data_IF_406155248035
#
_entry.id   IF_406155248035
#
_cell.length_a   1.000
_cell.length_b   1.000
_cell.length_c   1.000
_cell.angle_alpha   90.00
_cell.angle_beta   90.00
_cell.angle_gamma   90.00
#
_symmetry.space_group_name_H-M   'P 1'
#
loop_
_entity.id
_entity.type
_entity.pdbx_description
1 polymer ?
#
# COMPACT_ATOMS: atom_id res chain seq x y z
N UNK A 1 -42.62 -84.49 -33.60
CA UNK A 1 -43.43 -83.82 -33.10
C UNK A 1 -43.14 -83.57 -31.46
N UNK A 2 -42.68 -82.76 -31.19
CA UNK A 2 -43.59 -81.12 -30.53
C UNK A 2 -43.33 -81.88 -29.32
N UNK A 3 -43.35 -81.31 -28.00
CA UNK A 3 -43.34 -79.77 -27.50
C UNK A 3 -42.36 -79.37 -26.36
N UNK A 4 -41.58 -78.13 -26.50
CA UNK A 4 -40.99 -77.38 -25.40
C UNK A 4 -40.71 -77.56 -23.85
N UNK A 5 -40.33 -76.90 -23.34
CA UNK A 5 -39.93 -76.24 -22.44
C UNK A 5 -38.15 -76.04 -22.44
N UNK A 6 -37.26 -74.90 -22.57
CA UNK A 6 -36.63 -74.07 -22.08
C UNK A 6 -36.87 -73.74 -20.63
N UNK A 7 -36.54 -74.32 -19.75
CA UNK A 7 -35.56 -73.10 -18.51
C UNK A 7 -34.89 -72.78 -17.17
N UNK A 8 -33.65 -72.39 -17.39
CA UNK A 8 -33.34 -71.86 -16.16
C UNK A 8 -32.19 -72.44 -15.89
N UNK A 9 -30.69 -72.33 -16.28
CA UNK A 9 -29.82 -71.14 -15.13
C UNK A 9 -28.72 -71.25 -15.68
N UNK A 10 -28.09 -69.71 -16.17
CA UNK A 10 -27.02 -69.06 -16.85
C UNK A 10 -26.49 -68.73 -15.60
N UNK A 11 -25.26 -69.51 -15.22
CA UNK A 11 -24.65 -68.56 -13.95
C UNK A 11 -23.57 -68.22 -14.56
N UNK A 12 -23.84 -66.74 -13.94
CA UNK A 12 -22.85 -65.47 -14.15
C UNK A 12 -21.68 -65.31 -13.67
N UNK A 13 -20.78 -65.60 -14.42
CA UNK A 13 -18.87 -65.50 -14.21
C UNK A 13 -18.93 -63.96 -14.23
N UNK A 14 -18.97 -63.52 -13.70
CA UNK A 14 -18.35 -61.36 -13.53
C UNK A 14 -17.07 -61.74 -13.22
N UNK A 15 -15.94 -61.22 -14.41
CA UNK A 15 -14.78 -61.17 -14.10
C UNK A 15 -14.58 -59.69 -13.22
N UNK A 16 -14.54 -59.68 -12.17
CA UNK A 16 -13.86 -58.79 -11.35
C UNK A 16 -12.69 -58.35 -11.58
N UNK A 17 -12.12 -57.42 -12.74
CA UNK A 17 -11.25 -56.89 -12.85
C UNK A 17 -10.89 -55.72 -11.75
N UNK A 18 -9.52 -56.05 -10.61
CA UNK A 18 -9.66 -55.54 -9.69
C UNK A 18 -8.98 -53.85 -10.18
N UNK A 19 -9.85 -52.89 -10.09
CA UNK A 19 -9.37 -51.45 -10.26
C UNK A 19 -8.52 -51.17 -9.60
N UNK A 20 -7.21 -51.65 -9.70
CA UNK A 20 -5.97 -50.61 -8.68
C UNK A 20 -6.26 -49.46 -9.15
N UNK A 21 -5.89 -48.40 -7.89
CA UNK A 21 -6.56 -47.05 -8.03
C UNK A 21 -4.79 -46.68 -8.70
N UNK A 22 -4.69 -46.55 -9.83
CA UNK A 22 -3.47 -45.97 -9.82
C UNK A 22 -3.08 -45.15 -9.55
N UNK A 23 -2.18 -44.80 -8.43
CA UNK A 23 -1.78 -43.59 -7.52
C UNK A 23 -1.43 -42.96 -8.66
N UNK A 24 -2.46 -41.46 -8.77
CA UNK A 24 -1.69 -40.29 -9.65
C UNK A 24 -0.38 -39.63 -8.80
N UNK A 25 0.67 -39.59 -9.99
CA UNK A 25 1.82 -39.41 -9.50
C UNK A 25 1.61 -37.65 -9.52
N UNK A 26 1.30 -37.10 -8.47
CA UNK A 26 1.41 -35.76 -8.59
C UNK A 26 2.90 -35.30 -8.80
N UNK A 27 2.99 -34.17 -9.82
CA UNK A 27 3.71 -34.34 -10.68
C UNK A 27 4.53 -33.20 -9.59
N UNK A 28 6.24 -33.22 -9.69
CA UNK A 28 7.08 -32.76 -8.54
C UNK A 28 6.66 -31.53 -8.33
N UNK A 29 6.11 -31.09 -7.26
CA UNK A 29 5.78 -29.02 -6.93
C UNK A 29 6.76 -28.70 -7.13
N UNK A 30 6.97 -27.35 -7.67
CA UNK A 30 7.94 -26.78 -7.81
C UNK A 30 7.29 -25.00 -7.55
N UNK A 31 8.44 -24.44 -6.72
CA UNK A 31 7.81 -23.21 -6.37
C UNK A 31 7.56 -22.31 -7.30
N UNK A 32 6.65 -21.08 -7.15
CA UNK A 32 7.37 -20.03 -8.32
C UNK A 32 7.96 -19.34 -7.91
N UNK A 33 8.74 -19.37 -8.77
CA UNK A 33 10.11 -18.17 -8.37
C UNK A 33 10.14 -17.33 -9.92
N UNK A 34 9.97 -16.11 -9.31
CA UNK A 34 9.99 -14.92 -9.89
C UNK A 34 11.51 -13.65 -9.93
N UNK A 35 12.23 -13.53 -10.89
CA UNK A 35 13.38 -12.87 -10.87
C UNK A 35 13.03 -11.53 -11.08
N UNK A 36 14.11 -10.59 -10.41
CA UNK A 36 14.26 -9.15 -10.23
C UNK A 36 15.84 -8.70 -10.48
N UNK A 37 16.17 -8.83 -11.32
CA UNK A 37 17.46 -8.80 -11.71
C UNK A 37 18.45 -9.73 -10.60
N UNK A 38 19.36 -9.33 -9.74
CA UNK A 38 20.00 -10.84 -8.57
C UNK A 38 18.62 -10.94 -7.71
N UNK A 39 17.91 -9.93 -7.30
CA UNK A 39 17.09 -10.60 -6.27
C UNK A 39 16.22 -11.77 -6.93
N UNK A 40 15.36 -12.63 -6.27
CA UNK A 40 15.02 -13.70 -6.23
C UNK A 40 13.71 -14.10 -5.56
N UNK A 41 12.50 -13.65 -5.54
CA UNK A 41 11.25 -14.10 -4.84
C UNK A 41 10.63 -15.00 -5.23
N UNK A 42 10.94 -16.02 -4.34
CA UNK A 42 9.98 -17.24 -4.39
C UNK A 42 8.74 -17.60 -3.51
N UNK A 43 7.51 -17.77 -4.01
CA UNK A 43 6.72 -18.13 -3.54
C UNK A 43 5.90 -19.76 -3.55
N UNK A 44 6.01 -20.17 -2.38
CA UNK A 44 5.30 -21.91 -2.32
C UNK A 44 3.85 -21.78 -1.98
N UNK A 45 3.20 -22.26 -2.36
CA UNK A 45 1.53 -22.66 -2.30
C UNK A 45 0.85 -23.31 -0.74
N UNK A 46 1.87 -23.46 -0.42
CA UNK A 46 1.97 -24.18 1.06
C UNK A 46 2.22 -22.63 2.36
N UNK A 47 2.73 -22.08 1.82
CA UNK A 47 3.45 -20.57 2.71
C UNK A 47 2.34 -19.57 2.28
N UNK A 48 2.19 -18.59 3.29
CA UNK A 48 2.01 -17.37 3.25
C UNK A 48 2.54 -16.34 2.31
N UNK A 49 4.16 -16.41 2.99
CA UNK A 49 5.15 -16.39 2.90
C UNK A 49 5.77 -15.96 1.93
N UNK A 50 6.46 -15.00 1.10
CA UNK A 50 7.77 -15.18 -0.13
C UNK A 50 9.29 -15.10 0.75
N UNK A 51 9.93 -15.69 0.05
CA UNK A 51 11.30 -15.91 0.61
C UNK A 51 11.90 -14.93 -1.09
N UNK A 52 12.67 -13.76 0.19
CA UNK A 52 13.37 -12.91 -0.95
C UNK A 52 14.70 -13.68 -0.62
N UNK A 53 15.48 -13.50 -1.91
CA UNK A 53 17.31 -13.91 -1.85
C UNK A 53 18.02 -12.79 -2.64
N UNK A 54 19.01 -12.11 -2.65
CA UNK A 54 19.56 -11.37 -3.16
C UNK A 54 21.14 -12.35 -3.89
N UNK A 55 21.57 -12.95 -5.10
CA UNK A 55 22.51 -13.65 -5.34
C UNK A 55 22.91 -14.58 -4.41
N UNK A 56 21.72 -15.39 -4.42
CA UNK A 56 21.10 -16.61 -3.70
C UNK A 56 21.56 -16.86 -1.98
N UNK A 57 22.01 -15.65 -1.51
CA UNK A 57 21.85 -15.41 -0.03
C UNK A 57 20.62 -15.00 0.07
N UNK A 58 19.96 -15.20 1.50
CA UNK A 58 18.63 -15.00 1.92
C UNK A 58 18.45 -13.78 2.45
N UNK A 59 17.70 -12.72 2.09
CA UNK A 59 17.73 -11.67 2.44
C UNK A 59 16.56 -11.47 3.42
N UNK A 60 16.12 -10.88 4.63
CA UNK A 60 15.84 -10.05 5.52
C UNK A 60 15.02 -8.79 5.56
N UNK A 61 14.41 -8.26 4.86
CA UNK A 61 14.59 -6.64 4.77
C UNK A 61 14.04 -6.32 6.46
N UNK A 62 15.07 -5.28 6.93
CA UNK A 62 15.35 -4.83 8.10
C UNK A 62 14.62 -6.02 9.47
N UNK A 63 15.43 -6.97 8.88
CA UNK A 63 15.40 -8.40 9.72
C UNK A 63 14.11 -8.91 9.89
N UNK A 64 13.04 -8.60 8.99
CA UNK A 64 11.76 -9.59 9.00
C UNK A 64 11.90 -10.87 8.41
N UNK A 65 11.43 -11.81 9.13
CA UNK A 65 11.18 -12.97 9.16
C UNK A 65 9.86 -13.29 7.93
N UNK A 66 9.11 -12.45 8.33
CA UNK A 66 7.64 -12.43 7.57
C UNK A 66 7.74 -11.84 6.32
N UNK A 67 8.31 -11.47 5.04
CA UNK A 67 7.79 -11.17 3.98
C UNK A 67 6.97 -11.67 3.67
N UNK A 68 5.87 -10.78 3.34
CA UNK A 68 4.29 -11.23 2.69
C UNK A 68 4.09 -11.08 0.98
N UNK A 69 4.77 -10.01 0.21
CA UNK A 69 4.42 -9.58 -0.78
C UNK A 69 6.18 -8.85 -1.04
N UNK A 70 6.05 -8.50 -2.39
CA UNK A 70 7.29 -8.12 -3.18
C UNK A 70 7.01 -7.67 -4.71
N UNK A 71 6.97 -6.70 -4.97
CA UNK A 71 6.75 -5.55 -6.43
C UNK A 71 7.83 -5.11 -6.12
N UNK A 72 8.50 -5.26 -7.93
CA UNK A 72 9.25 -4.55 -8.74
C UNK A 72 8.93 -2.86 -8.71
N UNK A 73 9.75 -1.99 -8.74
CA UNK A 73 9.59 -0.46 -9.19
C UNK A 73 10.01 -0.62 -10.40
N UNK A 74 9.71 0.31 -10.88
CA UNK A 74 10.41 1.33 -12.50
C UNK A 74 11.86 1.52 -12.10
N UNK A 75 12.02 2.03 -10.85
CA UNK A 75 13.35 2.40 -10.61
C UNK A 75 14.32 1.73 -10.56
N UNK A 76 15.56 1.62 -10.96
CA UNK A 76 16.96 1.19 -10.51
C UNK A 76 18.44 1.85 -9.81
N UNK A 77 18.55 1.29 -9.37
CA UNK A 77 20.04 1.57 -8.09
C UNK A 77 21.12 0.65 -9.11
N UNK A 78 22.54 0.87 -9.13
CA UNK A 78 23.47 -0.01 -9.49
C UNK A 78 23.13 -0.85 -10.46
N UNK A 79 22.14 -0.48 -11.62
CA UNK A 79 21.67 -1.74 -12.31
C UNK A 79 20.36 -2.53 -12.07
N UNK A 80 20.26 -2.61 -10.84
CA UNK A 80 19.39 -3.25 -9.82
C UNK A 80 17.67 -3.23 -10.41
N UNK A 81 16.89 -3.25 -10.22
CA UNK A 81 15.55 -2.63 -10.03
C UNK A 81 15.40 -2.43 -8.36
N UNK A 82 14.58 -1.43 -8.12
CA UNK A 82 14.40 -1.23 -6.40
C UNK A 82 13.04 -1.99 -6.50
N UNK A 83 13.09 -2.68 -5.37
CA UNK A 83 11.59 -3.62 -4.95
C UNK A 83 10.67 -2.51 -3.86
N UNK A 84 9.18 -2.71 -3.75
CA UNK A 84 9.00 -2.77 -2.45
C UNK A 84 8.10 -3.94 -1.95
N UNK A 85 8.77 -3.64 -0.51
CA UNK A 85 8.32 -5.04 0.07
C UNK A 85 7.32 -5.08 1.01
N UNK A 86 6.19 -5.68 1.47
CA UNK A 86 5.26 -5.51 3.01
C UNK A 86 5.84 -6.52 3.09
N UNK A 87 6.05 -6.47 4.89
CA UNK A 87 6.60 -7.15 6.04
C UNK A 87 5.61 -7.19 6.92
N UNK A 88 5.89 -8.57 7.72
CA UNK A 88 5.44 -8.33 9.13
C UNK A 88 6.04 -9.16 10.01
N UNK A 89 5.43 -8.79 11.32
CA UNK A 89 6.04 -10.23 12.09
C UNK A 89 6.01 -9.53 13.58
N UNK A 90 6.58 -10.17 14.54
CA UNK A 90 7.18 -9.24 15.73
C UNK A 90 8.32 -8.06 16.39
N UNK A 91 9.24 -8.15 15.29
CA UNK A 91 9.52 -6.55 15.17
C UNK A 91 9.29 -5.58 14.52
N UNK A 92 7.79 -6.00 13.89
CA UNK A 92 6.88 -4.68 13.57
C UNK A 92 7.48 -4.06 11.99
N UNK A 93 6.79 -4.15 11.30
CA UNK A 93 7.64 -4.14 10.05
C UNK A 93 6.61 -3.96 8.51
N UNK A 94 6.11 -2.97 8.24
CA UNK A 94 5.44 -2.64 7.13
C UNK A 94 5.68 -2.44 5.62
N UNK A 95 5.18 -1.16 5.28
CA UNK A 95 6.27 -1.14 3.65
C UNK A 95 7.28 -0.79 3.82
N UNK A 96 8.71 -1.12 2.99
CA UNK A 96 9.66 -1.23 2.77
C UNK A 96 10.26 -1.02 1.55
N UNK A 97 11.16 0.17 1.10
CA UNK A 97 11.95 0.14 -0.13
C UNK A 97 13.21 -0.65 -0.08
N UNK A 98 13.71 -1.14 -1.06
CA UNK A 98 14.63 -2.14 -1.16
C UNK A 98 15.08 -1.85 -2.63
N UNK A 99 16.31 -1.33 -2.44
CA UNK A 99 17.71 -1.07 -3.48
C UNK A 99 19.14 -1.62 -2.99
N UNK A 100 20.34 -1.39 -4.02
CA UNK A 100 21.43 -1.77 -3.91
C UNK A 100 22.18 -0.85 -3.46
N UNK A 101 23.02 -0.80 -3.06
CA UNK A 101 24.01 0.11 -2.85
C UNK A 101 25.23 -0.40 -2.11
N UNK A 102 26.10 -0.05 -3.14
CA UNK A 102 27.52 -0.71 -2.65
C UNK A 102 27.58 -2.26 -2.71
N UNK A 103 26.92 -2.96 -3.68
CA UNK A 103 26.95 -4.17 -4.22
C UNK A 103 25.79 -4.84 -3.31
N UNK A 104 25.48 -4.57 -2.34
CA UNK A 104 24.47 -4.74 -1.43
C UNK A 104 23.05 -4.58 -1.43
N UNK A 105 22.26 -4.94 -1.12
CA UNK A 105 20.52 -4.61 -0.65
C UNK A 105 20.73 -4.00 0.61
N UNK A 106 20.03 -2.94 0.28
CA UNK A 106 19.67 -2.11 1.50
C UNK A 106 18.20 -2.00 2.11
N UNK A 107 17.81 -1.74 3.03
CA UNK A 107 16.13 -1.21 3.12
C UNK A 107 16.06 -0.01 3.77
N UNK A 108 14.81 0.65 3.30
CA UNK A 108 14.50 1.63 4.03
C UNK A 108 12.81 1.96 4.41
N UNK A 109 12.84 1.74 5.74
CA UNK A 109 11.15 1.51 5.68
C UNK A 109 10.31 2.86 5.21
N UNK A 110 9.31 2.77 4.74
CA UNK A 110 8.55 3.84 4.19
C UNK A 110 7.42 3.96 4.75
N UNK A 111 6.62 3.03 5.70
CA UNK A 111 5.21 3.14 5.98
C UNK A 111 4.97 1.63 7.05
N UNK A 112 6.08 2.55 8.34
CA UNK A 112 6.84 1.24 9.78
C UNK A 112 4.94 0.60 10.18
N UNK A 113 4.70 -0.60 10.62
CA UNK A 113 4.13 -1.08 11.58
C UNK A 113 4.67 -0.72 12.68
N UNK A 114 3.38 -0.03 13.59
CA UNK A 114 3.42 -0.19 15.19
C UNK A 114 3.10 -1.48 15.82
N UNK A 115 4.35 -2.12 16.62
CA UNK A 115 4.14 -3.54 16.94
C UNK A 115 2.91 -3.57 17.64
N UNK A 116 2.11 -2.76 18.43
CA UNK A 116 0.97 -3.26 18.64
C UNK A 116 -0.46 -1.99 18.10
N UNK A 117 0.06 -2.08 16.75
CA UNK A 117 -1.04 -1.48 15.86
C UNK A 117 -1.10 -2.89 14.78
N UNK A 118 -2.49 -3.73 14.88
CA UNK A 118 -2.77 -4.14 14.15
C UNK A 118 -3.78 -4.26 12.94
N UNK A 119 -3.51 -2.54 12.82
CA UNK A 119 -4.34 -2.52 11.49
C UNK A 119 -4.05 -2.42 10.05
N UNK A 120 -2.41 -2.63 10.00
CA UNK A 120 -2.06 -3.22 8.47
C UNK A 120 -1.45 -4.89 8.65
N UNK A 121 -2.31 -5.33 7.68
CA UNK A 121 -2.53 -6.94 8.30
C UNK A 121 -1.69 -7.71 6.44
N UNK A 122 -1.35 -8.85 6.26
CA UNK A 122 -1.63 -9.38 5.01
C UNK A 122 -2.90 -8.92 4.50
N UNK A 123 -3.93 -8.84 4.54
CA UNK A 123 -5.10 -8.75 3.96
C UNK A 123 -5.69 -7.15 4.00
N UNK A 124 -4.62 -6.53 4.16
CA UNK A 124 -4.72 -4.84 4.22
C UNK A 124 -3.59 -4.47 4.49
N UNK A 125 -2.68 -4.51 3.51
CA UNK A 125 -1.26 -3.76 3.56
C UNK A 125 -1.14 -2.51 3.05
N UNK A 126 -0.97 -1.52 3.26
CA UNK A 126 -0.32 0.02 3.05
C UNK A 126 1.05 -0.15 2.13
N UNK A 127 0.70 -0.21 0.28
CA UNK A 127 0.99 -0.29 -0.55
C UNK A 127 1.38 1.75 -1.08
N UNK A 128 0.78 2.41 0.05
CA UNK A 128 0.28 3.82 -0.43
C UNK A 128 -0.66 3.79 -1.51
N UNK A 129 -1.09 4.77 -1.94
CA UNK A 129 -2.25 5.67 -2.82
C UNK A 129 -1.32 6.63 -3.93
N UNK A 130 -1.72 6.21 -5.18
CA UNK A 130 -1.14 6.44 -6.21
C UNK A 130 -1.73 8.05 -5.96
N UNK A 131 -1.22 8.85 -6.19
CA UNK A 131 -1.68 10.44 -6.36
C UNK A 131 -2.30 10.84 -7.72
N UNK A 132 -3.30 11.49 -7.71
CA UNK A 132 -4.43 11.92 -8.96
C UNK A 132 -3.61 12.64 -9.72
N UNK A 133 -3.44 12.31 -10.77
CA UNK A 133 -2.83 12.70 -12.13
C UNK A 133 -1.62 12.62 -12.31
N UNK A 134 -0.74 11.71 -10.89
CA UNK A 134 0.42 11.24 -10.99
C UNK A 134 0.63 10.01 -10.45
N UNK A 135 0.27 8.95 -10.92
CA UNK A 135 0.26 8.04 -10.38
C UNK A 135 1.49 7.03 -10.32
N UNK A 136 2.78 8.04 -10.96
CA UNK A 136 3.86 7.00 -10.28
C UNK A 136 4.32 7.84 -9.02
N UNK A 137 4.15 8.51 -8.60
CA UNK A 137 3.97 9.08 -7.20
C UNK A 137 2.96 8.30 -5.60
N UNK A 138 3.46 7.70 -4.77
CA UNK A 138 2.86 6.71 -4.33
C UNK A 138 2.82 7.86 -2.69
N UNK A 139 1.59 7.82 -2.16
CA UNK A 139 1.34 8.82 -0.79
C UNK A 139 1.13 7.62 0.34
N UNK A 140 1.56 8.19 1.46
CA UNK A 140 2.22 7.16 2.20
C UNK A 140 1.27 7.81 3.61
N UNK A 141 -0.01 8.36 3.60
CA UNK A 141 -0.81 9.57 4.11
C UNK A 141 -0.97 9.32 5.47
N UNK A 142 -0.65 7.99 6.51
CA UNK A 142 -0.54 7.76 7.42
C UNK A 142 0.87 8.34 8.17
N UNK A 143 1.63 8.40 6.88
CA UNK A 143 3.16 8.42 7.43
C UNK A 143 3.94 9.85 7.28
N UNK A 144 3.12 10.34 6.34
CA UNK A 144 3.68 11.95 5.70
C UNK A 144 4.67 11.78 4.80
N UNK A 145 4.29 10.36 4.05
CA UNK A 145 5.64 10.05 3.28
C UNK A 145 5.12 9.81 1.18
N UNK A 146 5.58 10.37 0.95
CA UNK A 146 5.59 10.09 -0.29
C UNK A 146 6.63 8.69 -1.14
N UNK A 147 6.80 8.09 -1.91
CA UNK A 147 7.76 7.12 -3.27
C UNK A 147 7.35 8.33 -4.16
N UNK A 148 8.65 8.21 -5.19
CA UNK A 148 8.25 8.36 -6.69
C UNK A 148 8.64 7.21 -6.76
N UNK A 149 7.88 6.52 -7.57
CA UNK A 149 8.26 5.54 -8.10
C UNK A 149 9.31 4.75 -9.62
N UNK A 150 9.13 6.03 -10.65
CA UNK A 150 9.93 6.63 -11.52
C UNK A 150 11.51 6.06 -10.88
N UNK A 151 12.06 6.97 -9.47
CA UNK A 151 12.85 7.17 -9.46
C UNK A 151 13.44 6.59 -8.16
N UNK A 152 12.67 6.27 -7.24
CA UNK A 152 12.96 5.87 -6.08
C UNK A 152 13.25 6.35 -5.04
N UNK A 153 12.74 7.55 -5.12
CA UNK A 153 13.23 8.61 -4.29
C UNK A 153 12.11 8.49 -3.31
N UNK A 154 12.50 8.35 -1.44
CA UNK A 154 11.66 8.65 -0.87
C UNK A 154 11.43 10.02 -0.35
N UNK A 155 10.31 10.92 -0.45
CA UNK A 155 9.96 12.00 0.19
C UNK A 155 9.24 12.15 1.43
N UNK A 156 10.05 13.49 2.16
CA UNK A 156 9.13 13.66 3.49
C UNK A 156 9.47 15.22 3.22
N UNK A 157 8.45 15.76 3.88
CA UNK A 157 8.21 17.43 3.88
C UNK A 157 8.68 17.75 5.81
N UNK A 158 9.16 18.81 6.13
CA UNK A 158 8.99 19.44 7.06
C UNK A 158 8.05 20.52 7.70
N UNK A 159 7.05 19.82 8.20
CA UNK A 159 6.02 19.87 9.05
C UNK A 159 5.92 20.05 10.38
N UNK A 160 5.58 21.15 11.16
CA UNK A 160 5.12 21.63 12.45
C UNK A 160 4.43 20.51 13.05
N UNK A 161 4.45 19.64 14.45
CA UNK A 161 3.54 18.16 14.85
C UNK A 161 4.00 17.29 14.30
N UNK A 162 2.52 16.31 14.07
CA UNK A 162 2.96 14.87 14.34
C UNK A 162 2.37 14.75 13.01
N UNK A 163 2.81 14.88 11.81
CA UNK A 163 2.48 14.14 10.78
C UNK A 163 2.15 12.93 10.56
N UNK A 164 2.64 11.32 11.95
CA UNK A 164 2.69 10.63 11.73
C UNK A 164 1.43 9.57 12.73
N UNK A 165 1.20 8.60 12.14
CA UNK A 165 -0.11 7.86 13.01
C UNK A 165 -1.58 8.03 12.39
N UNK A 166 -2.46 7.25 13.28
CA UNK A 166 -4.46 7.14 12.87
C UNK A 166 -4.65 8.40 13.07
N UNK A 167 -4.06 9.23 14.08
CA UNK A 167 -4.52 10.87 14.46
C UNK A 167 -3.32 11.72 14.64
N UNK A 168 -2.71 11.63 13.77
CA UNK A 168 -1.74 12.88 13.18
C UNK A 168 -2.84 14.14 12.66
N UNK A 169 -2.65 15.16 13.55
CA UNK A 169 -2.38 16.53 12.93
C UNK A 169 -2.60 17.02 11.29
N UNK A 170 -1.66 16.26 10.51
CA UNK A 170 -1.73 16.88 9.60
C UNK A 170 -1.60 15.56 8.82
N UNK A 171 -2.05 15.56 7.47
CA UNK A 171 -1.65 14.29 6.52
C UNK A 171 -1.20 14.56 5.20
N UNK A 172 -0.24 14.45 4.65
CA UNK A 172 0.13 14.37 3.06
C UNK A 172 -0.89 13.76 2.42
N UNK A 173 -1.17 15.10 1.54
CA UNK A 173 -2.21 14.53 0.56
C UNK A 173 -1.63 14.61 -1.01
N UNK A 174 -1.14 15.87 -1.21
CA UNK A 174 -0.35 15.73 -2.74
C UNK A 174 1.11 16.34 -2.33
N UNK A 175 2.20 15.91 -3.70
CA UNK A 175 3.55 16.35 -3.99
C UNK A 175 3.51 17.56 -5.19
N UNK A 176 4.60 17.95 -4.94
CA UNK A 176 3.92 19.22 -6.44
C UNK A 176 4.96 18.72 -7.44
N UNK A 177 5.07 18.77 -8.70
CA UNK A 177 4.72 18.84 -9.83
C UNK A 177 6.61 18.63 -9.87
N UNK A 178 7.35 18.98 -9.03
CA UNK A 178 8.82 19.11 -8.99
C UNK A 178 9.75 18.33 -7.63
N UNK A 179 8.30 17.64 -6.50
CA UNK A 179 8.85 16.92 -5.41
C UNK A 179 9.27 17.90 -4.40
N UNK A 180 9.63 19.39 -4.65
CA UNK A 180 9.95 19.59 -3.53
C UNK A 180 8.89 20.28 -2.75
N UNK A 181 7.80 20.73 -2.41
CA UNK A 181 7.14 20.46 -1.83
C UNK A 181 5.98 19.16 -1.42
N UNK A 182 5.42 19.40 -0.11
CA UNK A 182 4.22 18.44 0.29
C UNK A 182 2.99 19.52 0.15
N UNK A 183 1.89 19.00 0.18
CA UNK A 183 0.90 19.47 0.59
C UNK A 183 0.59 19.01 1.44
N UNK A 184 0.02 19.11 3.01
CA UNK A 184 -0.93 18.63 4.02
C UNK A 184 -2.45 18.83 4.42
N UNK A 185 -3.57 18.20 4.11
CA UNK A 185 -4.54 18.44 5.08
C UNK A 185 -4.26 18.50 6.16
N UNK A 186 -4.91 19.56 7.17
CA UNK A 186 -4.57 19.91 8.61
C UNK A 186 -6.20 20.22 8.81
N UNK A 187 -6.33 18.88 9.84
CA UNK A 187 -8.07 18.56 10.54
C UNK A 187 -7.70 19.22 12.26
N UNK A 188 -7.94 20.15 12.17
CA UNK A 188 -8.14 20.34 13.95
C UNK A 188 -9.47 20.66 14.44
N UNK A 189 -10.26 19.77 13.92
CA UNK A 189 -12.28 19.51 14.91
C UNK A 189 -13.11 20.57 14.08
N UNK A 190 -12.63 22.57 14.17
CA UNK A 190 -13.53 23.20 13.73
C UNK A 190 -12.43 24.07 12.79
N UNK A 191 -11.43 23.85 12.36
CA UNK A 191 -9.78 23.83 11.46
C UNK A 191 -9.56 23.15 10.51
N UNK A 192 -9.87 23.51 9.18
CA UNK A 192 -9.20 22.62 8.34
C UNK A 192 -8.51 23.78 7.31
N UNK A 193 -7.66 22.79 7.12
CA UNK A 193 -6.65 24.06 6.36
C UNK A 193 -5.50 23.12 5.29
N UNK A 194 -4.94 23.28 4.68
CA UNK A 194 -3.70 23.26 3.65
C UNK A 194 -2.47 23.78 4.20
N UNK A 195 -1.45 22.91 4.59
CA UNK A 195 -0.06 23.61 5.00
C UNK A 195 0.66 22.98 3.64
N UNK A 196 1.71 23.80 2.92
CA UNK A 196 2.11 23.61 1.62
C UNK A 196 3.93 23.62 2.57
N UNK A 197 4.42 22.61 2.75
CA UNK A 197 5.81 22.50 3.19
C UNK A 197 6.97 21.87 2.49
N UNK A 198 8.35 22.28 2.65
CA UNK A 198 9.33 21.95 2.05
C UNK A 198 9.98 20.85 2.76
N UNK A 199 11.06 20.44 2.22
CA UNK A 199 12.04 19.43 2.42
C UNK A 199 13.11 19.87 3.94
N UNK A 200 13.74 21.35 3.71
CA UNK A 200 14.49 21.89 4.70
C UNK A 200 14.30 23.44 4.94
N UNK A 201 13.17 24.14 4.37
CA UNK A 201 12.83 25.31 4.98
C UNK A 201 11.40 25.41 5.30
N UNK A 202 10.75 24.58 6.14
CA UNK A 202 9.78 24.48 6.81
C UNK A 202 8.53 24.69 6.03
N UNK A 203 7.42 25.51 6.56
CA UNK A 203 6.61 25.91 5.89
C UNK A 203 6.54 27.24 4.95
N UNK A 204 6.37 26.46 3.89
CA UNK A 204 6.08 27.51 2.51
C UNK A 204 5.13 28.55 2.06
N UNK A 205 3.96 27.52 2.57
CA UNK A 205 2.36 28.07 2.66
C UNK A 205 1.35 27.86 3.16
N UNK A 206 0.28 28.18 3.57
CA UNK A 206 -0.91 28.08 4.30
C UNK A 206 -2.02 28.36 3.19
N UNK A 207 -2.94 27.52 3.70
CA UNK A 207 -4.57 27.72 3.01
C UNK A 207 -5.50 27.39 4.13
N UNK A 208 -6.04 28.26 4.62
CA UNK A 208 -6.88 28.51 5.22
C UNK A 208 -8.56 28.15 4.51
N UNK A 209 -9.19 27.01 4.60
CA UNK A 209 -10.16 26.15 3.99
C UNK A 209 -11.99 27.13 5.03
N UNK A 210 -12.83 27.05 3.73
CA UNK A 210 -14.17 27.72 4.27
C UNK A 210 -14.17 26.56 6.09
N UNK A 211 -15.08 27.68 6.45
CA UNK A 211 -15.25 27.17 8.48
C UNK A 211 -16.09 26.03 7.92
N UNK A 212 -17.36 25.88 7.12
CA UNK A 212 -18.17 24.49 6.65
C UNK A 212 -17.43 23.12 6.14
N UNK A 213 -16.10 23.42 5.73
CA UNK A 213 -14.99 22.51 5.02
C UNK A 213 -15.52 20.98 5.60
N UNK A 214 -15.25 20.74 6.93
CA UNK A 214 -15.15 19.73 7.41
C UNK A 214 -16.89 19.06 7.52
N UNK A 215 -17.58 20.12 7.89
CA UNK A 215 -19.83 19.63 7.76
C UNK A 215 -19.45 19.07 6.56
N UNK A 216 -19.17 20.14 5.22
CA UNK A 216 -19.94 19.72 3.93
C UNK A 216 -18.90 18.86 3.35
N UNK A 217 -17.78 18.43 3.42
CA UNK A 217 -16.80 17.53 2.66
C UNK A 217 -16.30 16.16 3.48
N UNK A 218 -15.61 16.57 4.71
CA UNK A 218 -15.09 15.60 5.80
C UNK A 218 -15.38 14.58 6.03
N UNK A 219 -16.79 15.17 6.10
CA UNK A 219 -17.56 14.07 7.73
C UNK A 219 -18.52 13.13 6.88
N UNK A 220 -18.69 13.70 5.33
CA UNK A 220 -19.46 12.64 4.95
C UNK A 220 -18.57 11.16 4.77
N UNK A 221 -16.87 11.72 3.94
CA UNK A 221 -16.33 11.20 3.66
C UNK A 221 -15.82 10.10 5.27
N UNK A 222 -15.78 10.53 5.75
CA UNK A 222 -15.81 9.47 7.44
C UNK A 222 -16.51 8.41 7.28
N UNK A 223 -17.70 9.06 7.43
CA UNK A 223 -19.35 8.23 7.40
C UNK A 223 -19.10 7.41 6.43
N UNK A 224 -18.65 7.18 5.21
CA UNK A 224 -18.61 6.57 4.08
C UNK A 224 -17.95 5.91 4.64
N UNK A 225 -16.28 5.87 5.05
CA UNK A 225 -15.63 4.99 5.05
C UNK A 225 -15.90 4.32 6.18
N UNK A 226 -16.69 4.47 7.72
CA UNK A 226 -17.58 3.64 8.38
C UNK A 226 -18.30 2.76 8.27
N UNK A 227 -18.96 3.10 7.17
CA UNK A 227 -19.98 2.65 6.42
C UNK A 227 -19.69 1.29 5.69
N UNK A 228 -18.29 1.51 4.91
CA UNK A 228 -17.70 0.18 4.03
C UNK A 228 -17.14 -0.69 4.54
N UNK A 229 -16.12 0.27 6.01
CA UNK A 229 -15.53 -1.02 7.11
C UNK A 229 -16.81 -2.10 7.49
N UNK A 230 -17.41 -1.72 8.07
CA UNK A 230 -19.03 -2.24 8.72
C UNK A 230 -19.58 -3.21 6.99
N UNK A 231 -19.64 -2.82 6.34
CA UNK A 231 -20.40 -3.86 5.27
C UNK A 231 -19.31 -5.34 4.57
N UNK A 232 -17.77 -4.44 5.13
CA UNK A 232 -17.00 -5.63 4.49
C UNK A 232 -16.59 -6.90 5.88
N UNK A 233 -16.50 -6.48 7.43
CA UNK A 233 -17.23 -7.02 7.86
C UNK A 233 -18.48 -7.87 7.83
N UNK A 234 -19.78 -7.35 7.66
CA UNK A 234 -20.58 -8.13 7.52
C UNK A 234 -20.67 -9.28 6.05
N UNK A 235 -19.71 -8.58 5.44
CA UNK A 235 -19.61 -9.69 4.25
C UNK A 235 -18.74 -10.73 4.83
N UNK A 236 -17.98 -10.84 5.66
CA UNK A 236 -17.13 -11.38 6.02
C UNK A 236 -15.66 -11.85 5.49
N UNK A 237 -15.00 -10.84 4.70
CA UNK A 237 -13.92 -10.36 4.11
C UNK A 237 -13.00 -9.88 4.94
N UNK A 238 -13.32 -9.91 6.34
CA UNK A 238 -12.32 -9.59 7.40
C UNK A 238 -12.06 -8.13 7.86
N UNK A 239 -11.50 -7.79 8.80
CA UNK A 239 -11.56 -6.58 9.18
C UNK A 239 -10.67 -5.26 8.32
N UNK A 240 -11.42 -4.34 8.31
CA UNK A 240 -10.72 -3.13 6.80
C UNK A 240 -10.53 -2.18 7.93
N UNK A 241 -9.96 -1.40 7.77
CA UNK A 241 -9.66 0.09 8.83
C UNK A 241 -10.07 1.19 7.90
N UNK A 242 -11.40 1.62 8.90
CA UNK A 242 -11.87 2.54 8.28
C UNK A 242 -11.20 4.18 8.08
N UNK A 243 -9.93 4.19 9.24
CA UNK A 243 -9.01 5.05 8.89
C UNK A 243 -8.50 5.57 7.67
N UNK A 244 -8.16 4.18 7.53
CA UNK A 244 -7.28 3.87 5.84
C UNK A 244 -8.27 4.25 5.00
N UNK A 245 -9.24 3.91 4.77
CA UNK A 245 -10.49 4.09 4.23
C UNK A 245 -10.82 5.66 3.62
N UNK A 246 -10.94 6.53 5.17
CA UNK A 246 -10.95 7.47 5.03
C UNK A 246 -9.67 8.54 4.41
N UNK A 247 -8.54 8.34 4.77
CA UNK A 247 -7.40 8.78 4.46
C UNK A 247 -7.28 9.03 2.58
N UNK A 248 -7.61 7.37 1.88
CA UNK A 248 -7.79 7.12 0.70
C UNK A 248 -8.90 8.50 0.05
N UNK A 249 -9.97 8.41 0.71
CA UNK A 249 -11.34 8.87 0.21
C UNK A 249 -11.09 10.45 0.49
N UNK A 250 -10.20 11.40 1.20
CA UNK A 250 -9.57 12.39 1.82
C UNK A 250 -8.80 12.63 0.68
N UNK A 251 -7.73 12.09 -0.13
CA UNK A 251 -6.65 11.69 -0.70
C UNK A 251 -7.66 12.21 -1.92
N UNK A 252 -8.63 11.44 -2.55
CA UNK A 252 -9.41 11.42 -3.88
C UNK A 252 -10.24 12.91 -3.68
N UNK A 253 -10.61 13.45 -2.24
CA UNK A 253 -11.57 14.60 -2.76
C UNK A 253 -10.74 15.73 -2.75
N UNK A 254 -9.28 15.32 -2.59
CA UNK A 254 -8.20 16.95 -2.70
C UNK A 254 -7.64 17.05 -4.26
N UNK A 255 -7.54 15.87 -4.70
CA UNK A 255 -7.18 15.80 -6.05
C UNK A 255 -8.37 16.22 -7.21
N UNK A 256 -9.81 15.94 -6.81
CA UNK A 256 -10.74 16.64 -7.46
C UNK A 256 -10.87 18.66 -7.06
N UNK A 257 -10.63 18.69 -5.85
CA UNK A 257 -10.74 19.90 -5.45
C UNK A 257 -9.98 20.98 -5.47
N UNK A 258 -8.66 20.39 -5.79
CA UNK A 258 -7.44 21.53 -5.34
C UNK A 258 -5.85 20.96 -6.50
N UNK A 259 -5.37 22.02 -7.20
CA UNK A 259 -4.26 21.86 -7.59
C UNK A 259 -3.19 22.62 -7.62
N UNK A 260 -2.00 22.16 -7.80
CA UNK A 260 -0.72 22.98 -7.96
C UNK A 260 -0.83 23.85 -8.66
N UNK A 261 0.01 24.64 -8.59
CA UNK A 261 0.11 26.54 -9.90
C UNK A 261 1.41 26.73 -9.43
N UNK A 262 2.00 27.25 -10.20
CA UNK A 262 3.65 27.86 -10.13
C UNK A 262 2.81 29.47 -10.15
N UNK A 263 3.24 29.55 -8.89
CA UNK A 263 3.34 31.36 -8.40
C UNK A 263 5.02 31.85 -8.02
N UNK A 264 4.84 33.05 -7.91
CA UNK A 264 5.85 34.12 -8.23
C UNK A 264 6.89 33.90 -6.77
N UNK A 265 6.78 32.70 -5.76
CA UNK A 265 6.98 32.05 -4.61
C UNK A 265 7.00 30.75 -5.20
N UNK A 266 7.46 30.39 -5.78
CA UNK A 266 7.35 28.45 -6.43
C UNK A 266 5.72 28.17 -6.66
N UNK A 267 5.83 26.36 -5.98
CA UNK A 267 4.24 26.13 -6.21
C UNK A 267 3.69 25.79 -5.20
N UNK A 268 2.58 26.38 -5.24
CA UNK A 268 1.04 26.97 -4.64
C UNK A 268 0.38 25.76 -4.85
N UNK A 269 -0.27 25.40 -3.83
CA UNK A 269 -1.83 24.68 -4.09
C UNK A 269 -3.03 26.21 -4.09
N UNK A 270 -3.57 25.26 -5.11
CA UNK A 270 -4.98 26.17 -5.04
C UNK A 270 -6.73 25.52 -5.83
N UNK A 271 -7.06 25.73 -5.28
CA UNK A 271 -8.73 25.44 -5.15
C UNK A 271 -9.87 26.32 -4.54
N UNK A 272 -11.13 25.63 -4.87
CA UNK A 272 -12.26 26.34 -4.32
C UNK A 272 -11.73 27.74 -3.98
N UNK A 273 -11.33 28.46 -5.74
CA UNK A 273 -11.41 29.88 -5.28
C UNK A 273 -9.95 30.86 -4.62
N UNK A 274 -9.49 29.58 -3.97
CA UNK A 274 -8.55 29.99 -3.31
C UNK A 274 -7.20 29.74 -3.41
N UNK A 275 -6.16 30.50 -3.19
CA UNK A 275 -4.54 30.04 -2.95
C UNK A 275 -3.80 29.76 -1.45
N UNK A 276 -2.90 29.06 -1.92
CA UNK A 276 -1.75 29.32 -0.24
C UNK A 276 -0.98 29.99 -0.95
N UNK A 277 -0.63 31.24 0.42
CA UNK A 277 -0.01 32.05 0.55
C UNK A 277 1.00 31.52 1.35
N UNK A 278 2.31 32.60 1.39
CA UNK A 278 3.29 32.05 2.78
C UNK A 278 2.51 32.51 3.50
N UNK A 279 3.05 32.06 5.36
CA UNK A 279 2.55 32.00 6.59
C UNK A 279 2.66 33.99 6.76
N UNK A 280 1.95 34.41 7.44
CA UNK A 280 2.09 35.80 7.75
C UNK A 280 3.09 36.11 9.29
N UNK A 281 4.57 36.13 9.29
CA UNK A 281 4.87 36.51 10.58
C UNK A 281 6.30 35.54 9.95
N UNK A 282 6.92 36.18 11.46
CA UNK A 282 8.49 35.38 11.20
C UNK A 282 8.37 34.15 11.83
N UNK A 283 8.60 33.41 11.13
CA UNK A 283 9.30 31.56 11.62
C UNK A 283 9.96 32.11 12.45
N UNK A 284 9.78 31.26 14.09
CA UNK A 284 10.94 30.60 14.79
C UNK A 284 12.02 30.25 14.72
#
# INVERSE_FOLDING_TARGET
>A
MLFFSLHRLAAAATLAAAIVPAAQAQAPYVPVMQQYGDFVVTRDRHDALVTLTFRKHGYWPGGAREVVEVRPLKATREGQPMLLAFTKGYTGQGTILIGVQNGEPLMRPISPLQRDSMVRTERDPEWGVPQPGRPEMLLFARDGRALDTGTGELLWFDVPGGVTGDYASAMLVSVSPDGRRGAYLTNALTKVGIIVATRDDGVAGVLALPPDTYQRWLKPLSEAASAQAGAAIKARQGRTDSNRIRRELELAWFGQQFQWKQGKGGWQVTGLGLSSAPPEGKQP
#
